data_IF_431944040540
#
_entry.id   IF_431944040540
#
_cell.length_a   1.000
_cell.length_b   1.000
_cell.length_c   1.000
_cell.angle_alpha   90.00
_cell.angle_beta   90.00
_cell.angle_gamma   90.00
#
_symmetry.space_group_name_H-M   'P 1'
#
loop_
_entity.id
_entity.type
_entity.pdbx_description
1 polymer ?
#
# COMPACT_ATOMS: atom_id res chain seq x y z
N UNK A 1 -14.78 -5.83 -6.50
CA UNK A 1 -12.97 -5.13 -6.42
C UNK A 1 -13.60 -3.80 -5.60
N UNK A 2 -12.18 -3.40 -4.52
CA UNK A 2 -12.55 -2.46 -4.41
C UNK A 2 -12.65 -1.09 -4.38
N UNK A 3 -12.58 -0.11 -4.68
CA UNK A 3 -12.11 1.28 -4.64
C UNK A 3 -11.24 1.70 -4.07
N UNK A 4 -9.91 2.43 -4.25
CA UNK A 4 -8.77 2.94 -3.61
C UNK A 4 -9.60 3.56 -2.22
N UNK A 5 -9.61 4.63 -2.77
CA UNK A 5 -10.66 5.77 -1.82
C UNK A 5 -11.31 4.74 -0.72
N UNK A 6 -11.73 3.76 -1.06
CA UNK A 6 -12.42 2.89 0.46
C UNK A 6 -11.08 2.29 1.50
N UNK A 7 -10.04 1.37 0.47
CA UNK A 7 -9.13 1.23 1.53
C UNK A 7 -8.16 1.86 2.15
N UNK A 8 -8.21 3.35 1.25
CA UNK A 8 -7.65 4.71 2.12
C UNK A 8 -8.29 4.75 3.20
N UNK A 9 -9.72 5.08 3.23
CA UNK A 9 -10.10 5.20 4.32
C UNK A 9 -10.42 4.17 5.56
N UNK A 10 -10.19 3.00 5.41
CA UNK A 10 -9.83 2.10 5.99
C UNK A 10 -8.52 1.95 6.30
N UNK A 11 -7.46 2.20 6.00
CA UNK A 11 -6.17 2.51 6.89
C UNK A 11 -6.23 3.62 7.32
N UNK A 12 -7.09 4.79 6.67
CA UNK A 12 -6.53 5.75 7.61
C UNK A 12 -7.32 5.28 8.75
N UNK A 13 -8.42 4.84 9.37
CA UNK A 13 -9.11 4.94 10.35
C UNK A 13 -8.70 3.61 11.25
N UNK A 14 -7.98 2.88 10.52
CA UNK A 14 -7.06 1.41 11.50
C UNK A 14 -6.08 1.98 12.12
N UNK A 15 -5.28 2.79 11.35
CA UNK A 15 -3.79 3.61 11.72
C UNK A 15 -4.02 4.59 12.79
N UNK A 16 -5.86 4.99 12.64
CA UNK A 16 -5.66 6.47 13.67
C UNK A 16 -6.24 5.41 14.66
N UNK A 17 -6.63 4.53 14.74
CA UNK A 17 -7.40 3.14 15.81
C UNK A 17 -6.23 2.49 16.77
N UNK A 18 -4.87 2.50 15.85
CA UNK A 18 -4.09 2.03 16.66
C UNK A 18 -3.01 2.13 17.31
N UNK A 19 -2.39 3.76 16.41
CA UNK A 19 -1.71 4.23 16.46
C UNK A 19 -1.97 5.52 17.62
N UNK A 20 -3.19 6.33 17.70
CA UNK A 20 -3.95 7.50 17.86
C UNK A 20 -3.05 8.78 17.41
N UNK A 21 -2.67 8.38 16.46
CA UNK A 21 -2.02 9.52 14.73
C UNK A 21 -2.73 9.84 13.75
N UNK A 22 -2.76 10.85 13.52
CA UNK A 22 -3.30 10.64 11.66
C UNK A 22 -2.27 10.57 11.30
N UNK A 23 -2.57 9.61 10.52
CA UNK A 23 -1.53 8.83 9.21
C UNK A 23 -1.35 10.10 7.76
N UNK A 24 0.28 10.13 8.40
CA UNK A 24 0.57 11.51 6.86
C UNK A 24 -0.13 10.96 5.45
N UNK A 25 0.36 11.65 4.09
CA UNK A 25 -0.10 11.57 3.08
C UNK A 25 0.76 10.97 2.43
N UNK A 26 2.07 10.81 3.06
CA UNK A 26 3.02 9.70 2.08
C UNK A 26 3.16 8.38 2.72
N UNK A 27 3.01 8.51 3.88
CA UNK A 27 2.62 7.52 4.46
C UNK A 27 1.61 6.17 4.04
N UNK A 28 0.79 6.97 3.96
CA UNK A 28 -0.99 6.60 3.30
C UNK A 28 -0.71 5.91 1.49
N UNK A 29 -0.20 6.76 1.14
CA UNK A 29 0.14 6.55 -0.71
C UNK A 29 1.34 5.10 -0.16
N UNK A 30 2.38 4.62 0.60
CA UNK A 30 2.71 3.71 0.58
C UNK A 30 2.29 2.85 0.96
N UNK A 31 1.51 2.95 2.19
CA UNK A 31 0.72 1.78 2.21
C UNK A 31 -0.22 1.10 1.67
N UNK A 32 -0.86 2.24 0.89
CA UNK A 32 -1.74 1.48 -0.27
C UNK A 32 -1.04 0.76 -1.51
N UNK A 33 0.23 1.29 -1.93
CA UNK A 33 1.17 0.36 -2.53
C UNK A 33 1.42 -0.82 -2.36
N UNK A 34 1.98 -1.17 -0.43
CA UNK A 34 2.05 -2.71 0.14
C UNK A 34 0.56 -3.01 -0.18
N UNK A 35 -0.63 -2.09 0.31
CA UNK A 35 -1.75 -3.44 0.32
C UNK A 35 -2.08 -3.99 -1.10
N UNK A 36 -1.63 -3.34 -2.21
CA UNK A 36 -2.04 -3.19 -3.61
C UNK A 36 -0.60 -4.52 -3.79
N UNK A 37 0.33 -4.57 -4.03
CA UNK A 37 1.56 -5.52 -3.48
C UNK A 37 1.29 -6.80 -3.01
N UNK A 38 0.41 -6.72 -1.45
CA UNK A 38 0.05 -8.30 -0.66
C UNK A 38 -1.11 -8.64 -1.22
N UNK A 39 -2.17 -7.88 -1.52
CA UNK A 39 -3.28 -8.32 -2.50
C UNK A 39 -2.74 -9.59 -3.61
N UNK A 40 -1.98 -8.91 -4.78
CA UNK A 40 -1.21 -10.13 -5.51
C UNK A 40 -0.49 -11.23 -4.76
N UNK A 41 0.39 -11.08 -3.80
CA UNK A 41 0.56 -12.05 -3.28
C UNK A 41 0.13 -12.79 -2.56
N UNK A 42 -0.84 -12.47 -1.87
CA UNK A 42 -1.92 -13.70 -1.10
C UNK A 42 -3.27 -14.07 -2.21
N UNK A 43 -3.74 -13.40 -2.61
CA UNK A 43 -4.86 -13.69 -4.04
C UNK A 43 -4.73 -13.49 -5.48
N UNK A 44 -3.53 -13.43 -5.75
CA UNK A 44 -3.17 -13.46 -6.74
C UNK A 44 -3.63 -12.35 -8.18
N UNK A 45 -4.44 -11.69 -7.25
CA UNK A 45 -5.34 -10.19 -8.30
C UNK A 45 -4.99 -9.24 -7.00
N UNK A 46 -5.38 -8.31 -8.07
CA UNK A 46 -5.43 -6.34 -7.95
C UNK A 46 -6.25 -6.64 -6.86
N UNK A 47 -6.45 -5.50 -5.76
CA UNK A 47 -7.32 -5.40 -4.67
C UNK A 47 -8.15 -4.07 -5.33
N UNK A 48 -7.71 -3.37 -6.30
CA UNK A 48 -8.25 -2.22 -6.93
C UNK A 48 -7.82 -1.72 -8.02
N UNK A 49 -8.75 -1.13 -8.76
CA UNK A 49 -8.30 -0.49 -10.18
C UNK A 49 -7.53 0.09 -10.50
N UNK A 50 -7.52 1.01 -9.42
CA UNK A 50 -6.88 2.62 -9.77
C UNK A 50 -5.34 2.62 -9.80
N UNK A 51 -4.85 3.10 -11.15
CA UNK A 51 -3.41 3.24 -10.92
C UNK A 51 -2.86 4.28 -9.47
N UNK A 52 -1.32 3.84 -9.31
CA UNK A 52 -0.45 4.91 -8.91
C UNK A 52 0.25 5.15 -9.92
N UNK A 53 1.00 6.54 -9.74
CA UNK A 53 1.82 7.24 -10.76
C UNK A 53 3.25 7.13 -9.64
N UNK A 54 4.21 6.95 -10.64
CA UNK A 54 5.71 6.74 -10.20
C UNK A 54 5.84 8.22 -9.69
N UNK A 55 6.05 8.88 -9.37
CA UNK A 55 6.80 10.52 -8.44
C UNK A 55 7.68 10.10 -7.51
N UNK A 56 8.52 11.35 -7.69
CA UNK A 56 9.78 11.28 -6.78
C UNK A 56 9.82 10.20 -5.88
N UNK A 57 8.98 10.55 -5.11
CA UNK A 57 9.26 9.97 -3.57
C UNK A 57 8.24 9.08 -3.57
N UNK A 58 8.29 8.35 -4.56
CA UNK A 58 7.26 6.77 -4.31
C UNK A 58 5.84 6.87 -5.21
N UNK A 59 5.48 5.48 -5.06
CA UNK A 59 4.15 5.76 -5.55
C UNK A 59 2.66 7.00 -5.13
N UNK A 60 2.07 7.19 -5.82
CA UNK A 60 1.26 8.22 -5.70
C UNK A 60 -0.34 7.70 -6.01
N UNK A 61 -0.99 8.20 -5.62
CA UNK A 61 -2.57 7.76 -6.34
C UNK A 61 -3.38 8.88 -5.96
N UNK A 62 -3.59 9.59 -7.48
CA UNK A 62 -4.03 10.86 -7.25
C UNK A 62 -5.95 10.86 -6.98
N UNK A 63 -6.53 9.96 -6.95
CA UNK A 63 -7.79 9.72 -6.61
C UNK A 63 -7.70 9.89 -4.92
N UNK A 64 -6.82 9.61 -4.17
CA UNK A 64 -6.68 9.71 -2.91
C UNK A 64 -6.18 10.72 -2.11
N UNK A 65 -5.33 11.83 -2.87
CA UNK A 65 -4.35 13.04 -2.99
C UNK A 65 -5.54 13.95 -3.33
N UNK A 66 -6.82 13.45 -3.98
CA UNK A 66 -8.04 14.40 -3.89
C UNK A 66 -8.68 14.46 -2.58
N UNK A 67 -8.61 13.05 -2.25
CA UNK A 67 -9.81 13.05 -0.82
C UNK A 67 -8.82 13.14 0.32
N UNK A 68 -7.65 13.67 0.43
CA UNK A 68 -6.83 13.85 1.77
C UNK A 68 -6.45 15.28 2.11
N UNK A 69 -7.48 15.35 2.80
CA UNK A 69 -7.38 16.72 3.52
C UNK A 69 -6.13 16.85 4.68
N UNK A 70 -5.22 17.55 4.93
CA UNK A 70 -4.18 18.03 5.44
C UNK A 70 -4.82 17.98 6.94
N UNK A 71 -5.56 18.69 7.35
CA UNK A 71 -6.23 19.12 8.75
C UNK A 71 -7.36 17.58 9.25
N UNK A 72 -8.26 17.28 7.85
CA UNK A 72 -9.26 16.62 8.24
C UNK A 72 -8.82 15.32 7.98
N UNK A 73 -8.12 14.68 7.37
CA UNK A 73 -7.88 13.37 6.55
C UNK A 73 -8.66 13.09 5.93
N UNK A 74 -9.12 11.76 5.31
CA UNK A 74 -9.50 11.44 4.49
C UNK A 74 -11.20 11.90 4.74
N UNK A 75 -12.09 12.56 3.45
CA UNK A 75 -13.19 13.13 3.46
C UNK A 75 -13.86 12.97 2.43
N UNK A 76 -13.67 11.83 1.84
CA UNK A 76 -14.95 11.43 0.39
C UNK A 76 -15.78 10.48 1.12
N UNK A 77 -16.68 10.25 0.83
CA UNK A 77 -17.47 9.06 1.01
C UNK A 77 -16.80 8.32 0.72
N UNK A 78 -17.31 6.89 1.41
CA UNK A 78 -16.68 5.91 1.14
C UNK A 78 -17.21 4.28 1.30
N UNK A 79 -17.05 3.27 1.24
CA UNK A 79 -17.86 1.98 1.68
C UNK A 79 -16.92 1.45 2.33
N UNK A 80 -17.47 0.55 2.90
CA UNK A 80 -17.01 -0.91 3.82
C UNK A 80 -16.38 -1.67 3.21
N UNK A 81 -15.42 -2.58 3.18
CA UNK A 81 -13.94 -3.51 2.53
C UNK A 81 -14.96 -4.61 2.62
N UNK A 82 -14.69 -5.63 1.86
CA UNK A 82 -15.07 -7.21 2.24
C UNK A 82 -14.03 -7.52 3.22
N UNK A 83 -14.07 -8.64 3.93
CA UNK A 83 -13.42 -8.84 4.92
C UNK A 83 -11.64 -9.43 4.92
N UNK A 84 -12.04 -10.33 3.87
CA UNK A 84 -10.79 -10.50 3.10
C UNK A 84 -9.59 -9.50 2.48
N UNK A 85 -9.77 -8.54 2.25
CA UNK A 85 -9.35 -6.92 1.76
C UNK A 85 -9.06 -6.57 3.01
N UNK A 86 -10.01 -6.47 3.86
CA UNK A 86 -9.63 -5.54 5.17
C UNK A 86 -8.57 -6.21 5.60
N UNK A 87 -8.79 -7.72 6.10
CA UNK A 87 -7.60 -8.48 6.42
C UNK A 87 -6.48 -8.11 5.91
N UNK A 88 -6.37 -8.05 4.69
CA UNK A 88 -5.03 -7.71 3.92
C UNK A 88 -4.54 -6.46 4.20
N UNK A 89 -5.57 -4.82 4.49
CA UNK A 89 -4.86 -3.75 4.74
C UNK A 89 -4.51 -3.80 6.06
N UNK A 90 -5.14 -4.43 6.97
CA UNK A 90 -4.67 -4.85 8.23
C UNK A 90 -3.30 -5.41 8.75
N UNK A 91 -3.61 -6.32 8.09
CA UNK A 91 -1.44 -6.89 8.09
C UNK A 91 -0.83 -5.58 7.30
N UNK A 92 -0.79 -5.11 6.56
CA UNK A 92 0.25 -4.53 5.97
C UNK A 92 0.41 -2.77 7.09
N UNK A 93 -0.68 -2.59 7.46
CA UNK A 93 -0.74 -1.44 8.58
C UNK A 93 0.47 -2.06 9.54
N UNK A 94 -0.38 -3.36 10.07
CA UNK A 94 0.58 -3.41 11.39
C UNK A 94 1.90 -4.11 10.77
N UNK A 95 2.15 -4.52 10.04
CA UNK A 95 3.64 -4.80 9.42
C UNK A 95 4.57 -3.77 9.40
N UNK A 96 3.85 -2.32 8.67
CA UNK A 96 4.48 -1.47 7.95
C UNK A 96 4.49 0.10 8.66
N UNK A 97 2.95 -0.47 8.84
CA UNK A 97 2.98 1.61 10.01
C UNK A 97 3.35 2.11 10.51
N UNK A 98 4.54 0.98 11.23
CA UNK A 98 5.53 1.97 12.43
C UNK A 98 6.62 2.42 11.81
N UNK A 99 6.82 2.08 10.56
CA UNK A 99 7.85 2.85 10.08
C UNK A 99 7.57 4.37 9.67
N UNK A 100 8.99 5.27 9.45
CA UNK A 100 8.24 6.74 9.33
C UNK A 100 8.30 6.62 7.73
N UNK A 101 7.53 7.70 7.22
CA UNK A 101 7.17 8.35 5.76
C UNK A 101 8.90 8.03 4.93
N UNK A 102 9.80 8.15 5.20
CA UNK A 102 11.18 8.06 4.78
C UNK A 102 11.25 6.82 4.13
N UNK A 103 11.52 6.36 5.34
CA UNK A 103 11.72 4.96 5.89
C UNK A 103 10.76 4.07 4.27
N UNK A 104 9.36 3.82 4.87
CA UNK A 104 8.81 3.27 3.36
C UNK A 104 9.13 3.93 2.23
N UNK A 105 9.09 5.62 2.05
CA UNK A 105 9.72 6.19 0.50
C UNK A 105 11.21 5.21 0.01
N UNK A 106 11.63 4.86 0.96
CA UNK A 106 13.35 3.93 0.75
C UNK A 106 12.65 3.02 -0.09
N UNK A 107 11.67 2.07 1.26
CA UNK A 107 11.14 0.77 0.88
C UNK A 107 10.51 0.80 -1.43
N UNK A 108 9.45 1.82 -1.14
CA UNK A 108 9.43 1.37 -2.16
C UNK A 108 10.00 2.28 -3.60
N UNK A 109 11.28 2.74 -3.31
CA UNK A 109 11.82 3.04 -4.45
C UNK A 109 13.06 2.03 -4.57
N UNK A 110 12.79 0.92 -4.36
CA UNK A 110 13.46 -0.44 -4.40
C UNK A 110 12.58 -1.61 -5.11
N UNK A 111 11.28 -0.82 -5.28
CA UNK A 111 10.17 -1.53 -5.83
C UNK A 111 10.50 -1.44 -7.68
N UNK A 112 10.60 -2.83 -8.30
CA UNK A 112 11.21 -2.52 -9.97
C UNK A 112 9.41 -2.04 -10.81
N UNK A 113 8.41 -2.21 -10.07
CA UNK A 113 7.54 -1.62 -10.80
C UNK A 113 7.60 0.29 -10.62
N UNK A 114 7.98 0.81 -9.57
CA UNK A 114 8.09 1.86 -9.54
C UNK A 114 9.24 2.18 -10.31
N UNK A 115 10.75 1.83 -10.16
CA UNK A 115 11.83 1.91 -10.88
C UNK A 115 11.57 1.83 -12.63
N UNK A 116 10.72 1.11 -13.24
CA UNK A 116 10.00 0.64 -14.67
C UNK A 116 8.98 2.20 -15.02
N UNK A 117 8.50 2.78 -14.10
CA UNK A 117 7.65 4.17 -14.65
C UNK A 117 8.85 5.58 -14.34
N UNK A 118 9.77 5.18 -14.18
CA UNK A 118 10.74 6.64 -13.94
C UNK A 118 11.95 5.98 -15.02
N UNK A 119 12.21 5.25 -15.31
CA UNK A 119 12.67 5.23 -17.22
C UNK A 119 13.18 6.59 -17.66
N UNK A 120 14.53 6.60 -17.84
CA UNK A 120 14.85 7.89 -18.19
C UNK A 120 14.56 8.68 -17.57
N UNK A 121 14.02 9.08 -16.30
CA UNK A 121 13.99 10.39 -15.24
C UNK A 121 15.07 10.24 -14.56
N UNK A 122 15.81 11.43 -14.01
CA UNK A 122 16.79 11.53 -12.71
C UNK A 122 15.91 11.78 -11.78
N UNK A 123 17.20 11.39 -10.66
CA UNK A 123 16.57 10.99 -9.24
C UNK A 123 15.35 12.28 -8.75
N UNK A 124 15.66 13.35 -9.39
CA UNK A 124 14.98 14.64 -8.80
C UNK A 124 14.02 15.40 -9.72
N UNK A 125 13.76 14.57 -10.58
CA UNK A 125 13.26 14.92 -12.05
C UNK A 125 11.85 14.37 -11.53
N UNK A 126 10.90 15.21 -11.72
CA UNK A 126 9.53 15.18 -11.74
C UNK A 126 8.78 14.04 -12.59
N UNK A 127 8.58 13.23 -12.15
CA UNK A 127 7.48 12.50 -13.14
C UNK A 127 6.22 11.49 -12.60
N UNK A 128 4.97 11.51 -13.49
CA UNK A 128 3.28 10.88 -13.10
C UNK A 128 3.05 9.85 -14.20
N UNK A 129 4.15 8.96 -14.93
CA UNK A 129 4.02 7.87 -15.19
C UNK A 129 3.09 6.90 -14.48
N UNK A 130 2.26 6.07 -15.03
CA UNK A 130 1.05 5.04 -14.42
C UNK A 130 2.21 4.54 -13.82
N UNK A 131 2.59 3.20 -12.80
CA UNK A 131 2.91 1.89 -12.21
C UNK A 131 1.75 0.98 -12.96
N UNK A 132 3.06 0.25 -13.70
CA UNK A 132 2.05 -1.07 -14.86
C UNK A 132 1.70 -2.08 -13.44
N UNK A 133 0.45 -2.11 -13.48
CA UNK A 133 -0.07 -3.51 -12.35
C UNK A 133 0.59 -4.52 -12.61
N UNK A 134 0.92 -5.23 -14.17
CA UNK A 134 2.24 -6.20 -13.94
C UNK A 134 2.97 -6.06 -13.78
N UNK A 135 3.87 -5.16 -13.33
CA UNK A 135 5.27 -4.72 -12.77
C UNK A 135 4.79 -4.89 -10.81
N UNK A 136 3.90 -4.59 -10.66
CA UNK A 136 3.75 -4.60 -9.13
C UNK A 136 3.41 -6.16 -8.78
N UNK A 137 2.90 -7.00 -9.93
CA UNK A 137 2.64 -8.55 -9.67
C UNK A 137 3.77 -9.23 -9.74
N UNK A 138 4.51 -8.69 -10.34
CA UNK A 138 6.10 -9.23 -10.19
C UNK A 138 6.44 -8.84 -9.11
N UNK A 139 6.62 -7.31 -8.87
CA UNK A 139 7.41 -7.26 -6.90
C UNK A 139 6.78 -7.97 -6.38
N UNK A 140 5.28 -8.43 -6.19
CA UNK A 140 4.49 -9.28 -5.37
C UNK A 140 5.46 -11.10 -4.94
N UNK A 141 5.93 -11.46 -6.15
CA UNK A 141 6.54 -12.64 -6.34
C UNK A 141 7.72 -12.80 -4.80
N UNK A 142 8.38 -11.60 -4.55
CA UNK A 142 9.45 -11.46 -3.64
C UNK A 142 8.77 -11.06 -1.99
N UNK A 143 7.77 -10.78 -1.92
CA UNK A 143 7.03 -10.62 -0.81
C UNK A 143 6.87 -12.02 0.30
N UNK A 144 7.07 -12.21 1.62
CA UNK A 144 6.82 -12.67 2.65
C UNK A 144 5.61 -12.36 3.62
N UNK A 145 4.55 -12.90 3.33
CA UNK A 145 3.02 -12.69 3.93
C UNK A 145 3.32 -12.95 5.21
N UNK A 146 2.70 -11.56 5.78
CA UNK A 146 2.34 -11.58 7.41
C UNK A 146 0.77 -11.66 7.68
N UNK A 147 0.65 -12.40 9.14
CA UNK A 147 -0.66 -12.87 9.88
C UNK A 147 -0.83 -11.62 11.30
N UNK A 148 -1.22 -10.80 11.04
CA UNK A 148 -1.58 -10.00 12.03
C UNK A 148 -1.77 -10.69 13.22
N UNK A 149 -2.79 -11.24 12.78
CA UNK A 149 -3.47 -12.33 14.35
C UNK A 149 -2.98 -12.83 14.60
N UNK A 150 -1.66 -13.35 14.11
CA UNK A 150 -0.90 -14.70 14.97
C UNK A 150 0.71 -14.10 15.27
N UNK A 151 0.58 -12.75 14.74
CA UNK A 151 1.97 -12.03 14.77
C UNK A 151 3.22 -12.55 13.97
N UNK A 152 2.82 -13.59 13.09
CA UNK A 152 4.01 -14.50 12.13
C UNK A 152 3.81 -13.98 10.88
N UNK A 153 4.26 -14.81 10.10
CA UNK A 153 4.67 -14.98 8.65
C UNK A 153 4.01 -16.44 8.39
N UNK A 154 3.68 -16.10 7.39
CA UNK A 154 3.25 -17.51 6.60
C UNK A 154 3.61 -18.49 6.05
N UNK A 155 4.75 -18.67 6.01
CA UNK A 155 5.83 -19.41 5.66
C UNK A 155 6.25 -20.39 6.91
N UNK A 156 6.26 -19.67 8.06
CA UNK A 156 6.56 -20.10 9.31
C UNK A 156 5.29 -21.30 9.74
N UNK A 157 4.10 -21.07 9.46
CA UNK A 157 2.84 -22.13 9.31
C UNK A 157 3.11 -23.56 8.79
N UNK A 158 3.72 -23.17 7.89
CA UNK A 158 4.36 -24.65 6.98
C UNK A 158 4.96 -25.21 7.50
N UNK A 159 6.08 -24.85 8.23
CA UNK A 159 6.63 -25.74 9.30
C UNK A 159 6.09 -26.54 10.58
N UNK A 160 4.87 -26.18 10.59
CA UNK A 160 3.81 -26.48 11.87
C UNK A 160 3.65 -27.91 10.76
N UNK A 161 3.32 -28.06 10.13
CA UNK A 161 2.28 -28.82 9.51
C UNK A 161 3.12 -30.37 8.94
N UNK A 162 4.50 -30.28 9.69
CA UNK A 162 5.56 -31.68 9.37
C UNK A 162 5.49 -32.47 10.27
#
# INVERSE_FOLDING_TARGET
MEKIVDVAQYVYKYYLKETDEKIDEMKLHKLLYFVQRESYALLGKPMFNEDFEGWIHGPVSKEVRSCYDKDHGMVCNTHSLCEDDAYIARNVVEEYGHYDSWYLRNLSHEEISWKNSRIGLGPEQPGNRIIDKKDIEVDSRKVRPFDSTWGMFYDEFEDEEV
#
